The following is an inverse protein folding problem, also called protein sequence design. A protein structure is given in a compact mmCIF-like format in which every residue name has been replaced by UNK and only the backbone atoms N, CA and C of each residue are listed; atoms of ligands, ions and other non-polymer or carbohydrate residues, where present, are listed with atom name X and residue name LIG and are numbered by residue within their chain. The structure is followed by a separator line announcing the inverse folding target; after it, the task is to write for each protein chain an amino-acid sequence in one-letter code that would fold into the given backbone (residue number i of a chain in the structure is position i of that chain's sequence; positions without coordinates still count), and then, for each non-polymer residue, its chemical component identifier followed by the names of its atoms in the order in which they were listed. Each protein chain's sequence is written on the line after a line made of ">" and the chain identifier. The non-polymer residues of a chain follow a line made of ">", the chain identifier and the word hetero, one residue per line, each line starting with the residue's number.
data_IF_811244899652
#
_entry.id   IF_811244899652
#
_cell.length_a   1.000
_cell.length_b   1.000
_cell.length_c   1.000
_cell.angle_alpha   90.00
_cell.angle_beta   90.00
_cell.angle_gamma   90.00
#
_symmetry.space_group_name_H-M   'P 1'
#
loop_
_entity.id
_entity.type
_entity.pdbx_description
1 polymer ?
#
# COMPACT_ATOMS: atom_id res chain seq x y z
N UNK A 1 -43.32 -38.62 -4.98
CA UNK A 1 -41.82 -38.32 -4.60
C UNK A 1 -41.85 -36.93 -4.70
N UNK A 2 -41.60 -36.13 -3.43
CA UNK A 2 -41.40 -34.62 -3.25
C UNK A 2 -39.95 -34.81 -2.92
N UNK A 3 -39.17 -34.26 -3.61
CA UNK A 3 -37.89 -33.73 -3.64
C UNK A 3 -38.28 -32.25 -3.09
N UNK A 4 -37.61 -32.26 -1.78
CA UNK A 4 -37.17 -31.19 -1.22
C UNK A 4 -35.87 -30.44 -1.21
N UNK A 5 -36.08 -29.54 -2.09
CA UNK A 5 -34.98 -28.62 -2.67
C UNK A 5 -34.52 -27.57 -1.19
N UNK A 6 -33.58 -28.32 -0.60
CA UNK A 6 -33.59 -27.22 0.63
C UNK A 6 -32.55 -25.95 -0.12
N UNK A 7 -33.88 -25.41 0.28
CA UNK A 7 -33.00 -23.88 -0.22
C UNK A 7 -31.77 -23.76 1.01
N UNK A 8 -30.73 -23.59 1.07
CA UNK A 8 -30.10 -22.89 1.51
C UNK A 8 -29.93 -21.73 1.99
N UNK A 9 -30.44 -21.24 3.18
CA UNK A 9 -30.60 -19.81 3.32
C UNK A 9 -29.08 -19.40 3.74
N UNK A 10 -29.05 -18.60 2.68
CA UNK A 10 -28.07 -17.58 2.58
C UNK A 10 -27.88 -17.02 4.33
N UNK A 11 -27.03 -17.43 4.91
CA UNK A 11 -26.91 -16.42 6.03
C UNK A 11 -26.80 -14.81 5.89
N UNK A 12 -28.06 -13.89 6.47
CA UNK A 12 -27.98 -12.60 6.34
C UNK A 12 -26.12 -12.40 6.83
N UNK A 13 -25.27 -11.37 5.86
CA UNK A 13 -24.83 -10.82 6.12
C UNK A 13 -24.58 -9.90 7.20
N UNK A 14 -23.89 -10.36 8.15
CA UNK A 14 -23.97 -9.61 9.36
C UNK A 14 -22.94 -8.69 9.03
N UNK A 15 -23.41 -7.20 8.96
CA UNK A 15 -22.89 -5.67 9.20
C UNK A 15 -22.54 -5.49 10.46
N UNK A 16 -21.73 -5.05 11.04
CA UNK A 16 -21.62 -4.58 12.59
C UNK A 16 -22.52 -3.22 12.35
N UNK A 17 -23.44 -3.09 13.44
CA UNK A 17 -23.52 -1.65 13.96
C UNK A 17 -22.89 -1.00 14.44
N UNK A 18 -22.14 -0.02 13.72
CA UNK A 18 -21.08 1.42 14.43
C UNK A 18 -19.50 0.92 13.36
N UNK A 19 -19.73 0.57 12.17
CA UNK A 19 -18.46 1.03 11.54
C UNK A 19 -17.72 2.32 11.69
N UNK A 20 -16.55 2.22 11.51
CA UNK A 20 -16.40 4.35 11.76
C UNK A 20 -14.70 3.75 10.29
N UNK A 21 -15.05 4.88 10.13
CA UNK A 21 -13.73 5.12 9.23
C UNK A 21 -12.56 5.44 9.34
N UNK A 22 -11.20 4.76 8.82
CA UNK A 22 -9.99 4.62 9.48
C UNK A 22 -9.17 4.73 8.54
N UNK A 23 -8.17 5.88 8.98
CA UNK A 23 -6.46 6.02 7.85
C UNK A 23 -5.59 5.13 8.64
N UNK A 24 -5.03 4.32 8.12
CA UNK A 24 -3.87 3.62 8.75
C UNK A 24 -2.98 4.15 7.40
N UNK A 25 -1.71 4.72 8.57
CA UNK A 25 -0.76 5.57 7.77
C UNK A 25 0.38 4.24 7.77
N UNK A 26 0.93 4.58 6.66
CA UNK A 26 2.86 3.86 6.55
C UNK A 26 3.31 4.46 7.45
N UNK A 27 4.00 4.11 8.46
CA UNK A 27 5.35 5.04 9.00
C UNK A 27 6.78 3.93 9.81
N UNK A 28 7.78 4.82 9.82
CA UNK A 28 8.65 4.04 10.20
C UNK A 28 8.98 2.87 11.24
N UNK A 29 9.57 2.12 11.14
CA UNK A 29 9.44 1.21 11.74
C UNK A 29 9.74 1.11 13.19
N UNK A 30 9.12 1.08 14.31
CA UNK A 30 9.50 0.38 15.70
C UNK A 30 9.71 -0.26 16.09
N UNK A 31 10.03 -0.27 17.84
CA UNK A 31 10.97 -1.41 18.53
C UNK A 31 9.67 -2.62 18.61
N UNK A 32 8.55 -2.41 18.38
CA UNK A 32 7.28 -2.82 18.58
C UNK A 32 6.44 -4.48 17.22
N UNK A 33 7.27 -3.65 16.37
CA UNK A 33 7.23 -4.24 14.79
C UNK A 33 8.00 -4.43 14.33
N UNK A 34 8.57 -5.51 13.84
CA UNK A 34 9.20 -6.43 12.96
C UNK A 34 8.41 -6.00 11.56
N UNK A 35 9.34 -5.54 10.56
CA UNK A 35 9.40 -5.20 9.01
C UNK A 35 10.16 -3.97 8.68
N UNK A 36 10.02 -3.41 7.47
CA UNK A 36 10.69 -2.08 6.76
C UNK A 36 9.98 -0.99 7.69
N UNK A 37 8.25 -1.40 7.53
CA UNK A 37 7.65 -0.37 8.18
C UNK A 37 6.34 -0.99 9.33
N UNK A 38 5.79 -0.11 9.58
CA UNK A 38 4.33 -0.17 10.44
C UNK A 38 4.15 0.59 9.75
N UNK A 39 1.87 0.13 9.95
CA UNK A 39 0.75 0.83 9.99
C UNK A 39 0.07 1.01 10.89
N UNK A 40 0.21 2.41 11.14
CA UNK A 40 -0.67 2.95 12.62
C UNK A 40 -2.01 3.65 12.14
N UNK A 41 -2.96 3.98 13.17
CA UNK A 41 -3.79 5.00 13.47
C UNK A 41 -3.46 6.32 13.32
N UNK A 42 -2.01 6.70 14.16
CA UNK A 42 -1.82 7.49 14.45
C UNK A 42 -1.32 8.49 13.24
N UNK A 43 -1.31 9.66 12.95
CA UNK A 43 -0.76 10.38 11.62
C UNK A 43 0.71 10.67 11.83
N UNK A 44 1.69 9.86 11.35
CA UNK A 44 3.15 10.82 11.42
C UNK A 44 3.55 11.73 11.47
N UNK A 45 4.78 11.87 12.67
CA UNK A 45 4.59 13.41 12.97
C UNK A 45 6.40 13.43 12.78
N UNK A 46 6.67 12.79 12.52
CA UNK A 46 8.45 12.27 12.17
C UNK A 46 9.07 12.54 11.09
N UNK A 47 10.30 12.49 10.69
CA UNK A 47 10.67 13.25 9.48
C UNK A 47 10.36 11.87 8.57
N UNK A 48 10.10 12.30 7.27
CA UNK A 48 10.16 11.73 6.14
C UNK A 48 10.93 10.76 5.49
N UNK A 49 10.58 9.39 5.28
CA UNK A 49 11.21 8.30 4.60
C UNK A 49 11.12 7.87 3.59
N UNK A 50 12.15 6.98 3.02
CA UNK A 50 12.04 6.91 1.77
C UNK A 50 12.54 5.53 1.64
N UNK A 51 12.28 4.57 0.96
CA UNK A 51 12.62 2.91 0.95
C UNK A 51 12.58 2.52 -0.71
N UNK A 52 13.17 1.95 -1.41
CA UNK A 52 12.96 1.48 -2.79
C UNK A 52 11.78 0.22 -2.66
N UNK A 53 11.25 0.14 -3.45
CA UNK A 53 9.76 -1.17 -3.43
C UNK A 53 11.01 -2.07 -4.17
N UNK A 54 11.82 -1.60 -5.06
CA UNK A 54 12.60 -3.21 -5.57
C UNK A 54 13.78 -3.82 -4.63
N UNK A 55 12.91 -5.02 -4.34
CA UNK A 55 13.83 -6.14 -3.38
C UNK A 55 12.47 -6.30 -2.33
N UNK A 56 11.22 -5.37 -2.30
CA UNK A 56 10.13 -5.76 -1.60
C UNK A 56 10.19 -5.21 0.24
N UNK A 57 9.11 -4.73 0.06
CA UNK A 57 8.83 -3.44 1.51
C UNK A 57 7.60 -4.45 2.19
N UNK A 58 7.82 -4.40 3.43
CA UNK A 58 7.01 -5.31 4.07
C UNK A 58 6.35 -3.91 5.67
N UNK A 59 5.23 -3.53 5.16
CA UNK A 59 4.58 -2.84 6.64
C UNK A 59 3.60 -3.77 7.49
N UNK A 60 3.54 -3.74 8.48
CA UNK A 60 2.70 -4.16 9.43
C UNK A 60 1.82 -3.70 10.96
N UNK A 61 0.99 -3.92 10.91
CA UNK A 61 0.49 -3.33 11.94
C UNK A 61 0.62 -3.84 13.55
N UNK A 62 0.48 -3.53 14.69
CA UNK A 62 0.73 -4.04 15.89
C UNK A 62 -0.55 -4.87 15.84
N UNK A 63 0.08 -6.30 16.67
CA UNK A 63 -1.36 -6.90 17.31
C UNK A 63 -2.52 -6.23 17.24
N UNK A 64 -3.54 -7.05 17.09
CA UNK A 64 -4.65 -7.02 17.47
C UNK A 64 -5.55 -7.27 18.76
N UNK A 65 -5.95 -6.64 19.56
CA UNK A 65 -6.49 -6.96 20.90
C UNK A 65 -7.56 -7.53 21.00
N UNK A 66 -8.28 -7.42 20.00
CA UNK A 66 -9.37 -7.97 19.76
C UNK A 66 -9.85 -8.62 18.22
N UNK A 67 -10.69 -9.20 17.68
CA UNK A 67 -11.34 -9.72 16.52
C UNK A 67 -11.80 -8.44 16.06
N UNK A 68 -11.36 -8.16 14.93
CA UNK A 68 -11.48 -6.66 14.34
C UNK A 68 -12.31 -7.03 12.82
N UNK A 69 -13.28 -7.04 12.47
CA UNK A 69 -13.88 -6.37 11.22
C UNK A 69 -13.97 -5.32 10.04
N UNK A 70 -13.28 -6.08 9.32
CA UNK A 70 -12.78 -4.90 8.69
C UNK A 70 -13.67 -5.06 7.09
N UNK A 71 -13.79 -3.79 6.38
CA UNK A 71 -14.67 -3.50 5.54
C UNK A 71 -14.30 -2.39 4.05
N UNK A 72 -15.20 -2.76 3.02
CA UNK A 72 -14.21 -1.51 1.79
C UNK A 72 -14.61 0.19 2.28
N UNK A 73 -14.22 1.31 2.31
CA UNK A 73 -14.73 2.41 2.11
C UNK A 73 -15.22 2.64 0.89
N UNK A 74 -16.22 3.21 0.94
CA UNK A 74 -16.87 4.10 -0.04
C UNK A 74 -18.80 3.78 -0.13
N UNK A 75 -19.09 3.59 -1.44
CA UNK A 75 -20.60 3.49 -1.26
C UNK A 75 -21.02 1.80 -1.87
N UNK A 76 -19.62 0.79 -1.92
CA UNK A 76 -20.02 -0.94 -2.00
C UNK A 76 -19.33 -1.59 -0.97
N UNK A 77 -18.81 -1.01 -0.29
CA UNK A 77 -17.91 -1.59 1.08
C UNK A 77 -17.14 -3.01 0.38
N UNK A 78 -16.50 -2.89 -0.98
CA UNK A 78 -15.98 -3.97 -1.37
C UNK A 78 -14.84 -3.43 -1.54
N UNK A 79 -14.36 -2.42 -1.42
CA UNK A 79 -12.76 -1.88 -1.63
C UNK A 79 -12.06 -1.07 -0.88
N UNK A 80 -10.96 -1.27 -0.29
CA UNK A 80 -10.09 -0.52 0.44
C UNK A 80 -9.22 0.57 -0.37
N UNK A 81 -9.02 1.45 -0.06
CA UNK A 81 -7.84 2.51 -0.68
C UNK A 81 -7.03 2.34 -0.26
N UNK A 82 -5.68 2.37 -1.54
CA UNK A 82 -4.59 2.25 -0.52
C UNK A 82 -3.78 4.12 -1.29
N UNK A 83 -3.90 5.37 -0.90
CA UNK A 83 -2.92 6.12 -1.31
C UNK A 83 -1.72 5.81 -0.86
N UNK A 84 -0.69 5.82 -1.90
CA UNK A 84 0.61 5.87 -1.77
C UNK A 84 1.41 6.84 -3.09
N UNK A 85 2.51 7.56 -2.19
CA UNK A 85 3.25 8.53 -2.85
C UNK A 85 4.48 7.54 -3.45
N UNK A 86 4.19 7.98 -4.56
CA UNK A 86 5.64 7.06 -5.25
C UNK A 86 6.80 8.32 -6.41
N UNK A 87 7.90 7.92 -6.44
CA UNK A 87 8.77 8.81 -7.38
C UNK A 87 9.44 7.50 -8.17
N UNK A 88 9.13 7.66 -9.64
CA UNK A 88 9.79 6.55 -10.33
C UNK A 88 10.97 7.70 -11.13
N UNK A 89 12.44 7.16 -11.17
CA UNK A 89 13.43 7.41 -11.70
C UNK A 89 13.84 6.55 -12.91
N UNK A 90 14.28 7.13 -14.22
CA UNK A 90 14.71 6.35 -14.87
C UNK A 90 14.73 6.94 -16.63
N UNK A 91 15.71 6.37 -17.41
CA UNK A 91 14.97 7.08 -19.06
C UNK A 91 13.68 6.89 -19.59
N UNK A 92 13.35 7.25 -20.06
CA UNK A 92 12.46 7.77 -21.38
C UNK A 92 12.19 5.78 -21.42
N UNK A 93 10.70 5.51 -21.87
CA UNK A 93 10.91 4.23 -21.93
C UNK A 93 10.36 3.14 -21.01
N UNK A 94 11.50 3.12 -20.07
CA UNK A 94 11.35 2.57 -18.46
C UNK A 94 9.72 2.38 -18.27
N UNK A 95 9.65 1.27 -17.68
CA UNK A 95 8.60 0.79 -17.05
C UNK A 95 9.10 0.13 -15.68
N UNK A 96 7.95 0.48 -14.62
CA UNK A 96 7.58 -0.15 -13.42
C UNK A 96 6.74 -1.09 -13.24
N UNK A 97 6.34 -2.07 -12.86
CA UNK A 97 4.96 -2.93 -11.79
C UNK A 97 5.26 -3.00 -10.41
N UNK A 98 4.02 -2.31 -9.67
CA UNK A 98 4.43 -1.95 -8.23
C UNK A 98 3.30 -3.44 -7.84
N UNK A 99 3.83 -4.57 -7.44
CA UNK A 99 2.84 -5.16 -6.94
C UNK A 99 2.30 -5.19 -5.46
N UNK A 100 1.49 -4.52 -5.11
CA UNK A 100 1.10 -4.94 -3.58
C UNK A 100 -0.07 -5.80 -3.30
N UNK A 101 0.57 -6.48 -2.06
CA UNK A 101 -0.70 -7.59 -1.27
C UNK A 101 -0.89 -7.21 0.25
N UNK A 102 -2.27 -6.87 0.21
CA UNK A 102 -3.17 -6.98 1.63
C UNK A 102 -2.97 -8.58 2.22
N UNK A 103 -2.34 -8.65 3.58
CA UNK A 103 -2.55 -9.67 4.04
C UNK A 103 -3.02 -9.60 5.45
N UNK A 104 -3.54 -10.92 5.84
CA UNK A 104 -3.26 -10.92 7.53
C UNK A 104 -2.86 -12.68 7.67
N UNK A 105 -2.25 -12.58 9.28
CA UNK A 105 -1.62 -13.80 9.04
C UNK A 105 -1.36 -15.13 7.83
N UNK A 106 -0.65 -14.26 7.31
CA UNK A 106 -0.12 -14.82 6.01
C UNK A 106 -1.44 -15.51 4.87
N UNK A 107 -2.50 -15.20 5.20
CA UNK A 107 -3.20 -15.06 4.09
C UNK A 107 -4.15 -14.09 3.58
N UNK A 108 -3.33 -13.85 1.76
CA UNK A 108 -3.83 -13.08 1.37
C UNK A 108 -5.23 -12.54 1.24
N UNK A 109 -5.49 -11.54 1.39
CA UNK A 109 -6.81 -10.92 1.08
C UNK A 109 -7.23 -10.18 -0.12
N UNK A 110 -6.37 -9.54 -0.44
CA UNK A 110 -6.15 -8.91 -1.98
C UNK A 110 -4.78 -8.24 -2.58
N UNK A 111 -4.62 -8.55 -3.68
CA UNK A 111 -3.61 -7.93 -4.39
C UNK A 111 -3.08 -7.35 -5.63
N UNK A 112 -3.20 -6.18 -5.72
CA UNK A 112 -3.12 -5.39 -6.81
C UNK A 112 -1.37 -5.09 -6.96
N UNK A 113 -1.80 -4.62 -8.60
CA UNK A 113 -0.80 -4.27 -9.53
C UNK A 113 -0.64 -2.82 -10.51
N UNK A 114 -0.32 -1.94 -9.92
CA UNK A 114 0.04 -0.58 -10.91
C UNK A 114 1.33 -0.78 -11.68
N UNK A 115 0.80 -0.60 -12.67
CA UNK A 115 1.63 -0.39 -13.74
C UNK A 115 2.20 1.17 -14.17
N UNK A 116 3.35 1.37 -13.87
CA UNK A 116 3.86 3.14 -14.41
C UNK A 116 4.63 3.05 -15.65
N UNK A 117 4.65 3.86 -16.44
CA UNK A 117 5.43 3.76 -17.80
C UNK A 117 5.98 5.59 -18.06
N UNK A 118 6.01 5.89 -16.95
CA UNK A 118 6.09 7.86 -17.37
C UNK A 118 7.17 8.01 -16.01
N UNK A 119 8.54 7.70 -15.86
CA UNK A 119 9.41 8.00 -15.01
C UNK A 119 10.57 9.01 -15.49
N UNK A 120 10.44 9.74 -14.53
CA UNK A 120 11.03 10.86 -14.04
C UNK A 120 12.18 11.03 -14.99
N UNK A 121 13.06 12.12 -15.81
CA UNK A 121 14.31 12.05 -16.08
C UNK A 121 15.12 12.76 -14.57
N UNK A 122 16.08 12.06 -14.25
CA UNK A 122 17.00 12.28 -13.14
C UNK A 122 18.29 12.44 -14.17
N UNK A 123 18.82 14.18 -13.87
CA UNK A 123 19.99 14.44 -14.30
C UNK A 123 20.15 14.59 -15.94
N UNK A 124 19.44 15.59 -16.26
CA UNK A 124 20.08 16.24 -17.86
C UNK A 124 21.38 17.20 -17.61
N UNK A 125 21.97 17.00 -18.64
CA UNK A 125 23.53 17.65 -18.84
C UNK A 125 23.14 18.94 -18.12
N UNK A 126 23.66 19.18 -16.90
CA UNK A 126 23.97 20.92 -16.60
C UNK A 126 23.19 21.44 -16.58
N UNK A 127 21.90 21.47 -15.61
CA UNK A 127 21.13 23.10 -15.78
C UNK A 127 19.72 22.99 -15.97
N UNK A 128 19.30 21.79 -16.20
CA UNK A 128 17.49 21.24 -16.44
C UNK A 128 17.47 20.06 -15.88
N UNK A 129 17.95 19.69 -14.61
CA UNK A 129 17.14 18.43 -14.36
C UNK A 129 16.09 18.80 -13.61
N UNK A 130 14.93 18.45 -13.65
CA UNK A 130 13.82 18.97 -13.14
C UNK A 130 13.92 17.42 -12.37
N UNK A 131 12.89 18.04 -10.78
CA UNK A 131 13.57 17.41 -10.08
C UNK A 131 12.12 16.63 -9.89
N UNK A 132 12.42 15.58 -9.77
CA UNK A 132 11.34 14.40 -9.93
C UNK A 132 10.70 14.64 -8.55
N UNK A 133 9.27 14.79 -8.70
CA UNK A 133 8.36 15.10 -7.62
C UNK A 133 7.52 14.07 -7.34
N UNK A 134 7.09 13.43 -6.20
CA UNK A 134 6.17 12.64 -5.61
C UNK A 134 4.32 12.90 -6.34
N UNK A 135 4.51 11.25 -6.95
CA UNK A 135 2.92 11.10 -7.86
C UNK A 135 2.31 10.32 -6.23
N UNK A 136 1.44 11.63 -5.94
CA UNK A 136 0.40 10.17 -4.93
C UNK A 136 -0.35 9.45 -6.81
N UNK A 137 -0.78 8.23 -5.91
CA UNK A 137 -1.21 6.76 -6.76
C UNK A 137 -2.28 6.43 -5.65
N UNK A 138 -3.45 6.07 -6.58
CA UNK A 138 -4.74 5.70 -5.33
C UNK A 138 -4.82 4.18 -6.47
N UNK A 139 -5.00 2.71 -5.25
CA UNK A 139 -5.09 1.67 -5.62
C UNK A 139 -5.90 0.86 -4.78
N UNK A 140 -6.95 0.54 -5.28
CA UNK A 140 -8.24 -0.62 -4.63
C UNK A 140 -7.96 -1.81 -4.31
N UNK A 141 -7.69 -1.83 -3.11
CA UNK A 141 -7.77 -3.57 -3.03
C UNK A 141 -9.56 -4.14 -2.88
N UNK A 142 -10.17 -5.19 -3.87
CA UNK A 142 -10.87 -5.73 -3.82
C UNK A 142 -10.96 -6.46 -2.37
N UNK A 143 -12.23 -6.42 -1.75
CA UNK A 143 -12.85 -7.30 -1.07
C UNK A 143 -13.76 -8.24 -0.80
N UNK A 144 -14.47 -8.63 0.11
CA UNK A 144 -15.60 -9.11 0.03
C UNK A 144 -16.20 -8.07 0.79
N UNK A 145 -17.68 -7.76 -0.04
CA UNK A 145 -18.72 -7.06 0.46
C UNK A 145 -19.03 -7.30 1.96
N UNK A 146 -18.83 -8.78 2.54
CA UNK A 146 -19.03 -9.02 3.75
C UNK A 146 -18.24 -8.53 5.06
N UNK A 147 -17.20 -8.37 4.22
CA UNK A 147 -15.83 -7.51 4.64
C UNK A 147 -15.04 -8.93 4.95
N UNK A 148 -13.92 -9.30 5.80
CA UNK A 148 -12.88 -9.41 6.75
C UNK A 148 -12.47 -9.57 7.93
N UNK A 149 -12.20 -10.94 8.32
CA UNK A 149 -11.96 -10.94 9.93
C UNK A 149 -10.14 -10.47 10.01
N UNK A 150 -9.68 -10.48 11.11
CA UNK A 150 -8.58 -10.01 11.57
C UNK A 150 -8.27 -10.27 12.95
N UNK A 151 -7.84 -11.75 13.30
CA UNK A 151 -8.18 -12.51 14.56
C UNK A 151 -7.59 -11.76 15.59
N UNK A 152 -7.63 -11.91 16.78
CA UNK A 152 -7.11 -11.75 17.72
C UNK A 152 -5.70 -11.99 17.62
N UNK A 153 -4.47 -10.97 18.33
CA UNK A 153 -3.14 -11.90 18.23
C UNK A 153 -2.56 -11.83 16.26
N UNK A 154 -3.37 -11.28 15.37
CA UNK A 154 -3.64 -11.17 14.38
C UNK A 154 -2.25 -9.89 13.55
N UNK A 155 -2.06 -9.69 12.86
CA UNK A 155 -1.42 -8.48 12.05
C UNK A 155 -2.17 -8.26 11.21
N UNK A 156 -2.22 -7.11 10.49
CA UNK A 156 -2.65 -6.73 8.80
C UNK A 156 -1.37 -6.27 8.49
N UNK A 157 -0.67 -6.95 7.50
CA UNK A 157 0.19 -6.86 6.51
C UNK A 157 0.01 -6.22 4.91
N UNK A 158 0.79 -5.14 4.83
CA UNK A 158 0.74 -4.66 3.00
C UNK A 158 2.65 -4.92 3.01
N UNK A 159 2.49 -5.87 1.67
CA UNK A 159 3.88 -5.75 1.23
C UNK A 159 4.08 -5.17 -0.38
N UNK A 160 4.74 -4.41 -0.53
CA UNK A 160 4.81 -3.99 -1.43
C UNK A 160 6.35 -4.52 -2.53
N UNK A 161 6.36 -4.84 -3.28
CA UNK A 161 7.23 -5.05 -4.16
C UNK A 161 7.30 -4.41 -5.89
N UNK A 162 8.64 -4.44 -6.26
CA UNK A 162 8.37 -3.70 -7.64
C UNK A 162 9.29 -4.64 -8.54
N UNK A 163 9.10 -4.73 -9.92
CA UNK A 163 9.49 -5.22 -10.68
C UNK A 163 10.24 -4.32 -11.87
N UNK A 164 11.16 -3.71 -12.11
CA UNK A 164 11.37 -2.19 -13.32
C UNK A 164 12.49 -2.65 -14.71
N UNK A 165 12.14 -2.61 -15.40
CA UNK A 165 12.19 -2.76 -16.68
C UNK A 165 12.78 -1.41 -17.51
N UNK A 166 14.02 -1.16 -17.15
CA UNK A 166 15.13 0.31 -17.42
C UNK A 166 15.30 0.40 -18.82
N UNK A 167 14.94 1.23 -19.58
CA UNK A 167 15.92 1.02 -21.66
C UNK A 167 16.64 1.91 -20.87
N UNK A 168 18.39 1.39 -21.60
CA UNK A 168 19.26 1.34 -21.68
C UNK A 168 19.05 2.36 -23.11
N UNK A 169 19.44 3.55 -22.61
CA UNK A 169 19.66 5.26 -23.31
C UNK A 169 20.63 4.57 -24.37
N UNK A 170 20.14 4.48 -26.10
CA UNK A 170 20.84 4.31 -26.60
C UNK A 170 21.64 5.28 -27.53
N UNK A 171 23.39 5.03 -27.07
CA UNK A 171 24.53 5.64 -27.62
C UNK A 171 25.66 5.92 -26.28
N UNK A 172 26.36 5.08 -26.57
CA UNK A 172 27.84 4.69 -26.01
C UNK A 172 28.74 6.39 -25.38
N UNK A 173 28.17 6.72 -24.29
CA UNK A 173 28.96 7.54 -23.30
C UNK A 173 29.55 6.63 -22.60
N UNK A 174 31.52 6.69 -22.94
CA UNK A 174 32.58 6.48 -22.10
C UNK A 174 32.23 7.36 -20.42
N UNK A 175 31.50 6.58 -19.87
CA UNK A 175 31.40 7.31 -18.11
C UNK A 175 30.76 6.59 -17.19
N UNK A 176 31.25 5.91 -16.46
CA UNK A 176 29.96 5.48 -15.50
C UNK A 176 30.14 5.62 -14.33
N UNK A 177 28.52 6.10 -14.88
CA UNK A 177 27.63 5.87 -13.68
C UNK A 177 26.36 5.15 -14.12
N UNK A 178 25.93 4.60 -13.29
CA UNK A 178 24.57 3.80 -13.58
C UNK A 178 23.94 4.63 -13.74
N UNK A 179 23.20 4.35 -15.05
CA UNK A 179 21.80 5.19 -15.04
C UNK A 179 20.63 4.32 -14.80
N UNK A 180 20.47 3.85 -13.56
CA UNK A 180 19.32 2.62 -12.79
C UNK A 180 18.23 3.65 -13.11
N UNK A 181 17.32 2.49 -12.93
CA UNK A 181 16.06 2.93 -12.61
C UNK A 181 15.48 2.77 -11.64
N UNK A 182 14.92 3.54 -10.41
CA UNK A 182 14.53 3.77 -9.23
C UNK A 182 13.06 3.89 -8.98
N UNK A 183 12.58 3.39 -8.00
CA UNK A 183 11.25 3.27 -7.95
C UNK A 183 11.16 3.07 -6.01
N UNK A 184 10.71 4.64 -5.68
CA UNK A 184 11.20 4.97 -4.13
C UNK A 184 9.62 5.05 -3.74
N UNK A 185 9.08 4.80 -2.35
CA UNK A 185 7.54 5.01 -1.80
C UNK A 185 8.40 5.82 -1.06
N UNK A 186 7.55 6.94 -0.93
CA UNK A 186 7.16 7.63 0.41
C UNK A 186 6.60 7.46 1.79
N UNK A 187 6.95 7.39 3.07
CA UNK A 187 6.38 7.54 4.30
C UNK A 187 6.15 8.24 5.45
N UNK A 188 5.60 7.45 6.47
CA UNK A 188 6.30 8.88 7.62
C UNK A 188 5.47 10.10 7.26
N UNK A 189 6.24 11.21 7.81
CA UNK A 189 5.64 12.45 7.17
C UNK A 189 6.38 13.16 6.39
N UNK A 190 5.45 13.46 5.18
CA UNK A 190 6.11 13.26 3.79
C UNK A 190 6.15 15.10 3.51
N UNK A 191 6.71 16.27 3.76
CA UNK A 191 6.65 17.58 3.73
C UNK A 191 6.79 17.83 2.19
N UNK A 192 6.96 17.31 1.04
CA UNK A 192 7.34 17.34 -0.11
C UNK A 192 5.94 16.67 -0.98
N UNK A 193 5.17 16.26 -0.25
CA UNK A 193 3.93 15.50 -0.66
C UNK A 193 2.87 15.93 0.00
N UNK A 194 1.34 15.91 -0.74
CA UNK A 194 0.43 16.85 0.04
C UNK A 194 -0.48 15.42 0.77
N UNK A 195 0.08 14.92 2.39
CA UNK A 195 -0.15 14.19 2.57
C UNK A 195 0.48 12.74 3.33
N UNK A 196 0.03 11.71 3.78
CA UNK A 196 1.02 11.06 4.10
C UNK A 196 0.69 9.60 3.86
N UNK A 197 1.30 8.46 2.90
CA UNK A 197 1.00 7.21 2.38
C UNK A 197 0.02 6.61 3.44
N UNK A 198 -1.29 6.13 2.95
CA UNK A 198 -2.52 5.26 4.14
C UNK A 198 -3.55 4.55 3.69
N UNK A 199 -3.89 3.39 4.00
CA UNK A 199 -5.08 2.68 3.66
C UNK A 199 -6.83 3.79 4.32
N UNK A 200 -7.01 3.64 3.51
CA UNK A 200 -8.62 4.13 4.10
C UNK A 200 -9.77 2.42 3.92
N UNK A 201 -10.05 2.57 5.04
CA UNK A 201 -11.18 1.43 5.04
C UNK A 201 -12.00 1.85 6.22
N UNK A 202 -13.19 1.08 6.65
CA UNK A 202 -14.22 0.90 7.99
C UNK A 202 -13.82 -0.02 8.26
N UNK A 203 -13.95 -0.22 10.21
CA UNK A 203 -13.61 -1.32 10.92
C UNK A 203 -14.90 -0.99 11.90
N UNK A 204 -14.71 -2.00 12.83
CA UNK A 204 -15.86 -2.01 14.34
C UNK A 204 -14.48 -1.52 15.49
N UNK A 205 -14.82 -0.69 15.85
CA UNK A 205 -13.83 -0.01 16.87
C UNK A 205 -12.42 -0.86 17.18
N UNK A 206 -11.67 0.29 16.03
CA UNK A 206 -10.09 -0.09 16.83
C UNK A 206 -9.31 0.20 18.07
N UNK A 207 -9.72 -0.56 19.05
CA UNK A 207 -9.18 -0.08 20.60
C UNK A 207 -7.63 0.54 20.17
N UNK A 208 -7.84 2.07 20.60
CA UNK A 208 -6.09 2.25 20.55
C UNK A 208 -5.12 1.81 21.62
N UNK A 209 -4.19 0.70 21.13
CA UNK A 209 -3.14 0.68 21.85
C UNK A 209 -2.64 2.08 22.10
N UNK A 210 -2.61 2.77 23.54
CA UNK A 210 -2.38 3.64 23.85
C UNK A 210 -0.85 2.95 24.47
#
# INVERSE_FOLDING_TARGET
>A
NQTDSLREASSPSYVPANLQSYKLYLDSPNETVNGDGMITTKEPSGSHEEASAVGGLDFRSAEMFNDLWIYGQGSSNDQIELKIYLKFEGPDGSTADLTMVLESDNEEISSETLELDDPCESGGLIGQGGDCSWTPSEVFFSISSDGFKVEKGSQIKLSIDASVTCQTGGQGGIGGGGDGCELTIAYGDVEQTPGTSHLELKANALSDSS
#
